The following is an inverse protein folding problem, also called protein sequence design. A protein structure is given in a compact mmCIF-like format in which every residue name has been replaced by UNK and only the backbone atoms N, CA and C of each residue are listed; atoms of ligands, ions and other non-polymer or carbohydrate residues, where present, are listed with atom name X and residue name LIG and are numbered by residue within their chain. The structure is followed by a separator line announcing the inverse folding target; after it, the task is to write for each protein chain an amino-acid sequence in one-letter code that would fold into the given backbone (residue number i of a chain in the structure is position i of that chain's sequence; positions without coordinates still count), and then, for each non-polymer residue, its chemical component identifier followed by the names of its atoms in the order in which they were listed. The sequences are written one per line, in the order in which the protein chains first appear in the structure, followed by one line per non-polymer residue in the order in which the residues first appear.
data_IF_977340326915
#
_entry.id   IF_977340326915
#
_cell.length_a   1.000
_cell.length_b   1.000
_cell.length_c   1.000
_cell.angle_alpha   90.00
_cell.angle_beta   90.00
_cell.angle_gamma   90.00
#
_symmetry.space_group_name_H-M   'P 1'
#
loop_
_entity.id
_entity.type
_entity.pdbx_description
1 polymer ?
#
# COMPACT_ATOMS: atom_id res chain seq x y z
N UNK A 1 2.50 -2.35 -11.72
CA UNK A 1 1.15 -3.08 -11.70
C UNK A 1 0.78 -4.24 -10.83
N UNK A 2 -0.58 -3.86 -10.40
CA UNK A 2 -0.79 -5.47 -9.37
C UNK A 2 -2.32 -5.71 -10.18
N UNK A 3 -2.56 -6.99 -10.79
CA UNK A 3 -4.00 -7.42 -11.58
C UNK A 3 -4.90 -8.65 -10.40
N UNK A 4 -5.81 -8.68 -11.41
CA UNK A 4 -6.54 -10.08 -11.40
C UNK A 4 -6.60 -10.31 -9.25
N UNK A 5 -6.72 -9.33 -8.68
CA UNK A 5 -6.59 -9.51 -7.81
C UNK A 5 -7.86 -10.31 -6.88
N UNK A 6 -7.81 -10.93 -6.09
CA UNK A 6 -8.96 -12.17 -5.49
C UNK A 6 -9.17 -12.11 -4.00
N UNK A 7 -10.26 -12.46 -3.57
CA UNK A 7 -10.39 -12.08 -2.06
C UNK A 7 -9.34 -13.28 -1.54
N UNK A 8 -8.51 -13.01 -0.29
CA UNK A 8 -7.78 -13.92 0.34
C UNK A 8 -6.15 -13.83 -0.55
N UNK A 9 -6.12 -13.18 -1.51
CA UNK A 9 -4.83 -13.17 -1.96
C UNK A 9 -4.28 -12.18 -1.39
N UNK A 10 -2.57 -12.00 -1.19
CA UNK A 10 -1.81 -11.18 -0.93
C UNK A 10 -0.33 -11.30 -1.58
N UNK A 11 0.14 -9.99 -1.53
CA UNK A 11 1.85 -10.14 -2.08
C UNK A 11 3.05 -9.20 -1.94
N UNK A 12 3.99 -9.90 -1.95
CA UNK A 12 5.14 -8.82 -1.57
C UNK A 12 6.14 -8.43 -2.70
N UNK A 13 6.90 -7.03 -2.27
CA UNK A 13 7.67 -6.57 -3.00
C UNK A 13 9.05 -6.30 -2.60
N UNK A 14 9.94 -6.32 -3.06
CA UNK A 14 11.41 -5.51 -1.81
C UNK A 14 12.46 -4.81 -2.77
N UNK A 15 12.75 -3.73 -2.62
CA UNK A 15 13.45 -2.73 -3.19
C UNK A 15 14.21 -2.63 -2.46
N UNK A 16 15.92 -2.86 -2.83
CA UNK A 16 17.21 -2.68 -2.24
C UNK A 16 17.09 -0.79 -2.55
N UNK A 17 17.55 0.41 -1.67
CA UNK A 17 17.77 1.45 -1.92
C UNK A 17 19.65 2.07 -1.29
N UNK A 18 20.50 2.66 -2.62
CA UNK A 18 20.95 2.94 -2.40
C UNK A 18 21.39 4.65 -2.24
N UNK A 19 22.19 5.06 -1.30
CA UNK A 19 22.62 6.21 -1.47
C UNK A 19 24.27 6.63 -1.74
N UNK A 20 24.30 6.56 -3.31
CA UNK A 20 25.63 6.54 -3.86
C UNK A 20 26.04 7.83 -4.21
N UNK A 21 25.69 9.27 -3.23
CA UNK A 21 26.05 10.20 -3.39
C UNK A 21 27.13 10.32 -2.30
N UNK A 22 28.10 11.42 -2.04
CA UNK A 22 28.74 11.87 -0.74
C UNK A 22 28.01 12.40 0.11
N UNK A 23 27.17 12.96 0.39
CA UNK A 23 26.11 13.35 1.04
C UNK A 23 25.14 12.67 1.84
N UNK A 24 24.93 13.38 3.05
CA UNK A 24 23.87 12.10 3.60
C UNK A 24 22.06 13.21 2.61
N UNK A 25 21.53 12.08 2.92
CA UNK A 25 19.90 12.32 2.01
C UNK A 25 18.64 12.16 2.85
N UNK A 26 17.93 12.90 2.39
CA UNK A 26 16.63 12.75 3.03
C UNK A 26 15.74 11.75 2.17
N UNK A 27 15.54 10.47 3.01
CA UNK A 27 14.43 9.45 2.04
C UNK A 27 12.82 9.45 2.54
N UNK A 28 12.71 9.89 1.52
CA UNK A 28 10.68 9.89 1.96
C UNK A 28 10.01 8.82 0.99
N UNK A 29 8.83 8.26 1.26
CA UNK A 29 8.01 7.31 0.25
C UNK A 29 6.76 8.16 0.25
N UNK A 30 6.34 8.52 -0.74
CA UNK A 30 4.79 8.83 -1.12
C UNK A 30 4.42 7.61 -1.82
N UNK A 31 3.13 7.66 -1.50
CA UNK A 31 1.95 6.64 -2.69
C UNK A 31 1.36 7.82 -3.34
N UNK A 32 1.58 7.90 -4.80
CA UNK A 32 1.20 9.25 -5.41
C UNK A 32 0.29 8.31 -6.51
N UNK A 33 -1.12 8.80 -6.89
CA UNK A 33 -1.42 8.35 -7.61
C UNK A 33 -2.10 6.10 -7.73
N UNK A 34 -3.04 6.16 -6.85
CA UNK A 34 -3.93 4.95 -6.46
C UNK A 34 -5.35 5.39 -7.93
N UNK A 35 -4.96 4.23 -8.53
CA UNK A 35 -5.78 4.38 -9.41
C UNK A 35 -6.99 2.61 -9.42
N UNK A 36 -7.88 2.86 -8.69
CA UNK A 36 -8.63 1.60 -8.94
C UNK A 36 -9.25 1.54 -9.73
N UNK A 37 -8.88 0.11 -10.99
CA UNK A 37 -9.69 -0.13 -12.07
C UNK A 37 -10.43 -1.03 -11.88
N UNK A 38 -11.75 -0.80 -11.38
CA UNK A 38 -12.88 -2.00 -10.79
C UNK A 38 -13.23 -2.33 -12.01
N UNK A 39 -14.05 -3.13 -12.54
CA UNK A 39 -14.94 -4.00 -13.35
C UNK A 39 -15.95 -3.17 -13.65
N UNK A 40 -16.76 -2.36 -12.63
CA UNK A 40 -18.25 -1.59 -12.41
C UNK A 40 -19.05 -2.75 -11.85
N UNK A 41 -20.37 -2.41 -12.01
CA UNK A 41 -21.47 -3.46 -11.93
C UNK A 41 -21.34 -4.60 -12.78
N UNK A 42 -21.50 -5.91 -12.59
CA UNK A 42 -21.18 -7.32 -13.59
C UNK A 42 -22.85 -7.52 -13.15
N UNK A 43 -22.84 -8.37 -14.44
CA UNK A 43 -24.93 -8.59 -14.52
C UNK A 43 -25.80 -9.07 -13.13
N UNK A 44 -25.07 -10.01 -12.67
CA UNK A 44 -25.60 -10.34 -10.96
C UNK A 44 -25.86 -8.84 -10.07
N UNK A 45 -25.22 -7.92 -10.21
CA UNK A 45 -25.10 -6.44 -9.29
C UNK A 45 -26.39 -6.38 -9.73
N UNK A 46 -26.41 -5.80 -11.23
CA UNK A 46 -27.17 -5.10 -12.00
C UNK A 46 -28.86 -5.42 -11.75
N UNK A 47 -28.66 -7.01 -11.83
CA UNK A 47 -30.32 -7.58 -11.42
C UNK A 47 -31.30 -6.61 -10.01
N UNK A 48 -30.46 -6.15 -9.18
CA UNK A 48 -30.65 -5.48 -7.79
C UNK A 48 -30.07 -4.45 -7.50
N UNK A 49 -28.94 -3.80 -8.16
CA UNK A 49 -28.42 -2.64 -7.90
C UNK A 49 -28.65 -1.43 -9.14
N UNK A 50 -29.21 -0.68 -9.08
CA UNK A 50 -28.89 0.47 -10.20
C UNK A 50 -28.61 1.31 -9.94
N UNK A 51 -28.02 1.16 -9.11
CA UNK A 51 -27.28 2.66 -8.55
C UNK A 51 -25.52 2.27 -8.44
N UNK A 52 -25.00 1.11 -8.35
CA UNK A 52 -23.72 0.80 -7.96
C UNK A 52 -23.33 1.57 -6.56
N UNK A 53 -24.14 2.09 -6.11
CA UNK A 53 -23.57 3.21 -4.33
C UNK A 53 -22.25 4.04 -4.71
N UNK A 54 -21.96 4.54 -3.66
CA UNK A 54 -20.53 5.23 -4.12
C UNK A 54 -19.55 4.50 -4.15
N UNK A 55 -19.33 3.45 -4.52
CA UNK A 55 -18.73 2.19 -4.48
C UNK A 55 -18.01 1.54 -3.31
N UNK A 56 -19.35 1.73 -2.49
CA UNK A 56 -19.52 0.33 -1.53
C UNK A 56 -19.69 -1.13 -1.79
N UNK A 57 -18.50 -1.69 -1.75
CA UNK A 57 -18.37 -2.70 -2.01
C UNK A 57 -17.08 -3.30 -3.55
N UNK A 58 -16.90 -2.36 -3.61
CA UNK A 58 -15.36 -2.32 -4.25
C UNK A 58 -13.77 -2.76 -4.18
N UNK A 59 -13.68 -3.98 -4.77
CA UNK A 59 -12.30 -4.57 -4.21
C UNK A 59 -11.10 -3.35 -3.94
N UNK A 60 -11.02 -2.96 -4.68
CA UNK A 60 -9.99 -1.78 -4.27
C UNK A 60 -9.95 -1.07 -2.90
N UNK A 61 -11.26 -0.53 -2.20
CA UNK A 61 -11.24 -0.31 -1.10
C UNK A 61 -11.22 -0.66 -0.25
N UNK A 62 -11.20 -1.95 -0.20
CA UNK A 62 -10.73 -3.09 0.99
C UNK A 62 -9.06 -3.56 0.50
N UNK A 63 -8.29 -3.35 -0.12
CA UNK A 63 -7.08 -4.02 -0.32
C UNK A 63 -6.32 -2.71 0.85
N UNK A 64 -5.79 -3.51 1.55
CA UNK A 64 -4.48 -3.03 2.45
C UNK A 64 -3.22 -3.40 2.34
N UNK A 65 -2.73 -2.62 2.64
CA UNK A 65 -0.84 -2.41 2.14
C UNK A 65 -0.16 -2.02 3.58
N UNK A 66 1.34 -2.20 3.91
CA UNK A 66 2.40 -1.92 4.95
C UNK A 66 3.38 -2.32 3.92
N UNK A 67 4.49 -0.96 4.55
CA UNK A 67 6.00 -1.28 4.00
C UNK A 67 6.31 -1.11 5.63
N UNK A 68 7.47 -2.02 5.35
CA UNK A 68 8.39 -2.02 6.12
C UNK A 68 9.99 -1.62 5.70
N UNK A 69 11.14 -0.76 6.50
CA UNK A 69 12.15 -0.61 6.15
C UNK A 69 12.69 -0.70 6.86
N UNK A 70 14.16 -1.26 6.53
CA UNK A 70 15.16 -2.08 7.15
C UNK A 70 16.18 -1.18 6.44
N UNK A 71 16.92 -0.90 7.81
CA UNK A 71 18.25 -0.45 7.19
C UNK A 71 19.36 -1.73 7.39
N UNK A 72 20.53 -0.73 7.19
CA UNK A 72 21.68 -1.71 7.05
C UNK A 72 21.74 -2.10 8.67
N UNK A 73 21.55 -1.72 9.88
CA UNK A 73 21.62 -2.16 11.04
C UNK A 73 21.17 -3.14 11.38
N UNK A 74 19.69 -3.52 10.60
CA UNK A 74 18.58 -4.53 10.82
C UNK A 74 17.51 -3.62 11.57
N UNK A 75 17.58 -2.85 11.87
CA UNK A 75 16.35 -1.89 12.50
C UNK A 75 15.23 -1.62 11.42
N UNK A 76 14.02 -2.40 12.02
CA UNK A 76 13.11 -1.91 10.86
C UNK A 76 11.85 -1.10 11.60
N UNK A 77 11.45 -0.55 10.46
CA UNK A 77 10.46 0.62 10.93
C UNK A 77 9.38 0.45 9.85
N UNK A 78 7.97 0.26 10.42
CA UNK A 78 6.65 0.35 9.84
C UNK A 78 5.80 1.13 9.26
N UNK A 79 5.42 1.33 8.27
CA UNK A 79 4.24 2.19 7.42
C UNK A 79 3.32 2.05 7.09
N UNK A 80 2.13 2.33 7.41
CA UNK A 80 1.71 3.79 7.45
C UNK A 80 0.92 3.77 8.83
N UNK A 81 0.68 3.27 9.40
CA UNK A 81 0.19 3.86 11.14
C UNK A 81 1.52 3.03 11.80
N UNK A 82 2.25 3.82 12.97
CA UNK A 82 3.09 3.42 14.11
C UNK A 82 2.88 1.91 14.48
N UNK A 83 3.73 1.26 14.36
CA UNK A 83 3.38 -0.22 14.82
C UNK A 83 3.20 -1.11 13.49
N UNK A 84 3.03 -2.64 13.85
CA UNK A 84 3.01 -3.91 12.66
C UNK A 84 1.53 -3.98 12.18
N UNK A 85 1.15 -2.77 11.70
CA UNK A 85 -0.51 -2.65 11.18
C UNK A 85 -0.41 -2.60 9.54
N UNK A 86 -1.59 -3.14 9.06
CA UNK A 86 -2.19 -2.93 7.84
C UNK A 86 -2.83 -1.79 8.06
N UNK A 87 -3.01 -0.86 6.89
CA UNK A 87 -3.55 0.44 6.56
C UNK A 87 -4.62 0.07 4.86
N UNK A 88 -5.40 0.25 4.90
CA UNK A 88 -5.91 0.63 3.60
C UNK A 88 -5.05 1.98 2.50
N UNK A 89 -5.42 1.01 1.53
CA UNK A 89 -5.02 1.67 0.10
C UNK A 89 -5.24 3.22 0.50
N UNK A 90 -6.23 3.03 -0.43
CA UNK A 90 -7.37 4.60 -0.05
C UNK A 90 -7.20 5.54 1.21
N UNK A 91 -6.79 5.12 2.06
CA UNK A 91 -6.61 5.64 3.55
C UNK A 91 -5.31 6.96 3.25
N UNK A 92 -4.26 6.22 2.58
CA UNK A 92 -2.74 6.72 2.57
C UNK A 92 -2.99 7.25 1.13
N UNK A 93 -3.56 6.87 0.18
CA UNK A 93 -3.03 7.80 -0.84
C UNK A 93 -3.17 8.81 -1.15
N UNK A 94 -1.90 9.69 -1.47
CA UNK A 94 -1.79 11.13 -1.82
C UNK A 94 -1.38 11.86 -0.05
N UNK A 95 -1.11 10.91 0.39
CA UNK A 95 -0.35 11.26 1.98
C UNK A 95 0.96 11.13 1.77
N UNK A 96 1.77 12.01 2.03
CA UNK A 96 3.40 11.83 2.59
C UNK A 96 3.12 11.56 4.33
N UNK A 97 3.37 10.62 5.07
CA UNK A 97 3.43 10.41 6.17
C UNK A 97 5.10 10.26 6.47
N UNK A 98 5.02 11.14 7.90
CA UNK A 98 6.40 10.88 8.43
C UNK A 98 6.17 9.62 9.40
N UNK A 99 6.29 8.45 9.11
CA UNK A 99 6.92 7.41 9.97
C UNK A 99 7.33 8.13 11.47
N UNK A 100 7.66 8.00 12.40
CA UNK A 100 8.08 8.14 13.75
C UNK A 100 9.91 7.58 13.36
N UNK A 101 10.45 8.66 12.23
CA UNK A 101 11.99 7.94 11.87
C UNK A 101 11.95 8.18 10.39
N UNK A 102 10.44 8.00 9.71
CA UNK A 102 10.98 8.61 8.08
C UNK A 102 10.11 10.15 7.77
N UNK A 103 11.28 11.17 7.28
CA UNK A 103 12.09 11.14 6.39
C UNK A 103 13.20 10.66 7.30
N UNK A 104 14.05 9.34 6.86
CA UNK A 104 15.15 9.08 7.61
C UNK A 104 16.48 9.66 6.75
N UNK A 105 17.45 10.09 7.55
CA UNK A 105 18.86 9.96 7.13
C UNK A 105 19.13 8.98 6.47
N UNK A 106 19.26 9.21 4.93
CA UNK A 106 19.69 7.71 4.04
C UNK A 106 21.42 8.55 4.03
N UNK A 107 22.67 7.96 4.93
CA UNK A 107 23.91 8.34 5.06
C UNK A 107 24.76 8.13 3.45
N UNK A 108 25.25 9.00 3.20
CA UNK A 108 26.65 8.39 1.86
C UNK A 108 27.02 7.32 2.01
N UNK A 109 26.35 6.27 1.28
CA UNK A 109 26.69 4.67 0.96
C UNK A 109 26.19 3.94 1.50
N UNK A 110 25.03 4.49 2.36
CA UNK A 110 24.04 3.58 3.17
C UNK A 110 23.37 2.95 2.14
N UNK A 111 22.56 2.07 2.45
CA UNK A 111 21.31 1.25 1.87
C UNK A 111 20.40 1.11 3.09
N UNK A 112 18.97 0.70 2.42
CA UNK A 112 17.91 0.09 2.95
C UNK A 112 17.53 -0.44 2.18
N UNK A 113 16.37 -1.50 2.95
CA UNK A 113 15.78 -2.58 1.98
C UNK A 113 14.40 -2.07 2.37
N UNK A 114 13.17 -1.62 1.49
CA UNK A 114 11.93 -0.96 1.18
C UNK A 114 11.38 -2.72 0.80
N UNK A 115 10.39 -3.17 2.14
CA UNK A 115 9.80 -3.84 1.74
C UNK A 115 8.17 -3.69 1.69
N UNK A 116 7.53 -3.56 0.62
CA UNK A 116 5.89 -3.42 0.81
C UNK A 116 5.13 -4.57 0.04
N UNK A 117 4.15 -4.99 1.22
CA UNK A 117 3.48 -5.92 0.88
C UNK A 117 2.01 -5.23 0.88
N UNK A 118 1.19 -6.03 0.14
CA UNK A 118 -0.55 -6.20 -0.25
C UNK A 118 -0.92 -7.29 0.20
N UNK A 119 -2.64 -7.43 1.21
CA UNK A 119 -3.70 -7.73 1.31
C UNK A 119 -4.73 -7.59 0.66
N UNK A 120 -5.81 -8.67 0.43
CA UNK A 120 -7.44 -8.47 0.13
C UNK A 120 -7.73 -9.58 1.15
N UNK A 121 -8.72 -9.39 2.26
CA UNK A 121 -9.35 -9.91 3.51
C UNK A 121 -9.76 -11.31 2.70
N UNK A 122 -9.81 -12.11 3.04
CA UNK A 122 -10.90 -13.18 2.47
C UNK A 122 -11.86 -13.03 2.59
N UNK A 123 -12.74 -12.47 3.74
CA UNK A 123 -14.09 -12.02 3.70
C UNK A 123 -14.20 -10.06 2.70
N UNK A 124 -13.64 -9.73 1.99
CA UNK A 124 -13.71 -9.29 1.30
C UNK A 124 -14.19 -9.70 -0.22
N UNK A 125 -15.75 -9.50 -0.61
CA UNK A 125 -16.35 -9.87 -1.53
C UNK A 125 -16.68 -8.81 -2.74
N UNK A 126 -17.02 -8.86 -3.30
CA UNK A 126 -18.05 -7.94 -4.19
C UNK A 126 -19.36 -8.42 -3.33
N UNK A 127 -19.71 -7.41 -2.70
CA UNK A 127 -20.88 -7.29 -1.83
C UNK A 127 -22.26 -6.69 -2.89
N UNK A 128 -23.42 -7.61 -3.39
CA UNK A 128 -24.79 -7.42 -4.35
C UNK A 128 -25.00 -6.30 -3.53
N UNK A 129 -24.82 -4.84 -4.27
CA UNK A 129 -25.12 -3.56 -3.76
C UNK A 129 -26.68 -3.65 -3.37
#
# INVERSE_FOLDING_TARGET
TIGNIKPNQGGSSTWGLTNTGSLDGILSIEITNVVNKENGMNEPETLVDTTGGEFEGELGAHLNIKIKITDSDKTTKTWPIAGDRWAKVNDVAGKIYAVSGIPGTLKAGEKESIWFAWNLHKDTGNIIQ
#
